data_IF_863707863774
#
_entry.id   IF_863707863774
#
_cell.length_a   1.000
_cell.length_b   1.000
_cell.length_c   1.000
_cell.angle_alpha   90.00
_cell.angle_beta   90.00
_cell.angle_gamma   90.00
#
_symmetry.space_group_name_H-M   'P 1'
#
loop_
_entity.id
_entity.type
_entity.pdbx_description
1 polymer ?
#
# COMPACT_ATOMS: atom_id res chain seq x y z
N UNK A 1 -3.36 -2.17 18.18
CA UNK A 1 -4.20 -2.17 17.76
C UNK A 1 -4.02 -1.58 15.84
N UNK A 2 -5.04 -1.64 14.79
CA UNK A 2 -4.59 -1.61 13.67
C UNK A 2 -4.68 -0.10 13.39
N UNK A 3 -3.72 0.17 12.70
CA UNK A 3 -3.89 1.53 11.94
C UNK A 3 -5.11 2.17 11.80
N UNK A 4 -5.75 1.64 10.97
CA UNK A 4 -7.10 1.95 10.09
C UNK A 4 -8.69 2.03 11.18
N UNK A 5 -8.31 1.16 12.79
CA UNK A 5 -9.04 1.19 14.10
C UNK A 5 -8.73 2.93 14.55
N UNK A 6 -7.60 3.20 14.63
CA UNK A 6 -7.04 4.44 15.34
C UNK A 6 -7.71 5.65 14.71
N UNK A 7 -7.52 5.60 13.34
CA UNK A 7 -7.77 6.68 11.88
C UNK A 7 -9.46 6.50 12.42
N UNK A 8 -10.46 5.33 12.27
CA UNK A 8 -11.74 5.57 13.34
C UNK A 8 -11.76 5.88 13.80
N UNK A 9 -11.28 5.81 14.95
CA UNK A 9 -11.79 6.50 16.43
C UNK A 9 -11.06 7.86 16.11
N UNK A 10 -10.76 8.13 15.54
CA UNK A 10 -10.22 9.89 15.25
C UNK A 10 -11.35 10.37 14.58
N UNK A 11 -11.77 9.99 13.86
CA UNK A 11 -12.45 10.50 12.67
C UNK A 11 -13.96 11.10 13.53
N UNK A 12 -13.82 10.10 14.42
CA UNK A 12 -15.44 9.94 15.35
C UNK A 12 -14.96 10.90 16.68
N UNK A 13 -14.04 10.94 17.32
CA UNK A 13 -14.11 11.96 17.89
C UNK A 13 -13.39 13.59 17.71
N UNK A 14 -12.31 13.85 16.60
CA UNK A 14 -12.09 15.22 16.54
C UNK A 14 -13.07 15.93 14.54
N UNK A 15 -13.58 14.85 14.00
CA UNK A 15 -14.11 15.50 12.73
C UNK A 15 -15.78 15.74 13.04
N UNK A 16 -15.53 16.77 12.52
CA UNK A 16 -17.33 17.14 11.96
C UNK A 16 -18.30 16.45 11.12
N UNK A 17 -19.31 16.11 11.18
CA UNK A 17 -19.76 15.03 10.00
C UNK A 17 -19.77 15.84 8.45
N UNK A 18 -19.42 16.73 8.19
CA UNK A 18 -19.15 17.25 6.58
C UNK A 18 -17.61 16.63 6.70
N UNK A 19 -16.41 16.60 7.30
CA UNK A 19 -15.63 16.20 7.12
C UNK A 19 -15.33 14.83 7.34
N UNK A 20 -15.95 13.77 8.34
CA UNK A 20 -16.27 12.62 8.28
C UNK A 20 -16.64 12.22 6.64
N UNK A 21 -17.24 12.79 6.26
CA UNK A 21 -17.72 12.40 5.00
C UNK A 21 -17.11 12.61 3.75
N UNK A 22 -16.03 13.90 4.12
CA UNK A 22 -14.72 13.71 3.12
C UNK A 22 -14.02 12.49 3.40
N UNK A 23 -13.53 12.51 4.73
CA UNK A 23 -12.83 11.48 5.23
C UNK A 23 -13.15 10.14 4.09
N UNK A 24 -14.50 9.79 4.51
CA UNK A 24 -15.23 8.79 3.50
C UNK A 24 -14.72 8.35 2.40
N UNK A 25 -15.12 9.73 1.24
CA UNK A 25 -14.63 9.98 -0.22
C UNK A 25 -13.07 9.58 -0.34
N UNK A 26 -12.23 9.99 0.49
CA UNK A 26 -10.78 9.79 0.46
C UNK A 26 -10.49 8.18 0.67
N UNK A 27 -11.19 7.27 1.36
CA UNK A 27 -10.91 5.89 1.41
C UNK A 27 -11.36 5.36 0.69
N UNK A 28 -12.35 5.87 -0.24
CA UNK A 28 -13.21 5.38 -1.54
C UNK A 28 -12.68 5.48 -2.94
N UNK A 29 -11.89 6.64 -3.01
CA UNK A 29 -11.35 7.55 -4.70
C UNK A 29 -10.00 7.27 -4.58
N UNK A 30 -9.40 6.02 -4.99
CA UNK A 30 -8.29 5.66 -5.37
C UNK A 30 -7.16 7.55 -6.03
N UNK A 31 -8.06 7.55 -6.98
CA UNK A 31 -7.45 8.41 -8.19
C UNK A 31 -7.83 9.68 -7.40
N UNK A 32 -8.17 10.26 -5.99
CA UNK A 32 -8.54 11.71 -5.46
C UNK A 32 -10.03 11.87 -5.97
N UNK A 33 -9.99 13.26 -5.15
CA UNK A 33 -11.73 13.96 -4.87
C UNK A 33 -12.08 14.07 -6.50
N UNK A 34 -13.06 14.46 -7.22
CA UNK A 34 -13.49 15.27 -7.95
C UNK A 34 -13.81 16.50 -7.62
N UNK A 35 -13.87 17.26 -8.95
CA UNK A 35 -14.50 18.73 -9.05
C UNK A 35 -16.01 18.64 -8.11
N UNK A 36 -16.69 17.45 -8.48
CA UNK A 36 -17.97 18.21 -7.98
C UNK A 36 -18.08 17.13 -6.59
N UNK A 37 -17.00 16.50 -5.79
CA UNK A 37 -16.84 16.46 -4.56
C UNK A 37 -17.10 17.48 -3.62
N UNK A 38 -16.09 18.00 -4.35
CA UNK A 38 -15.49 19.60 -3.92
C UNK A 38 -17.01 20.50 -3.84
N UNK A 39 -17.36 20.67 -4.67
CA UNK A 39 -18.61 21.22 -4.54
C UNK A 39 -19.65 20.64 -3.33
N UNK A 40 -19.58 19.74 -3.59
CA UNK A 40 -20.69 19.14 -2.32
C UNK A 40 -20.18 18.91 -1.05
N UNK A 41 -18.75 18.83 -1.12
CA UNK A 41 -18.62 19.08 0.25
C UNK A 41 -18.50 20.46 0.86
N UNK A 42 -18.45 21.60 -0.16
CA UNK A 42 -18.31 23.34 0.46
C UNK A 42 -19.80 23.36 0.47
N UNK A 43 -20.63 22.33 0.32
CA UNK A 43 -22.36 23.01 0.56
C UNK A 43 -22.60 22.19 1.75
N UNK A 44 -21.85 20.91 1.90
CA UNK A 44 -22.05 20.53 3.45
C UNK A 44 -21.46 21.04 4.28
N UNK A 45 -20.22 21.82 4.18
CA UNK A 45 -19.78 23.20 5.44
C UNK A 45 -20.21 24.58 5.24
N UNK A 46 -20.61 24.91 4.05
CA UNK A 46 -22.40 25.72 4.47
C UNK A 46 -23.36 25.28 5.36
N UNK A 47 -23.97 24.35 4.91
CA UNK A 47 -25.16 23.79 5.97
C UNK A 47 -24.83 23.00 7.35
N UNK A 48 -23.66 23.01 7.44
CA UNK A 48 -22.93 22.71 8.95
C UNK A 48 -22.65 23.87 9.62
N UNK A 49 -22.96 25.25 8.90
CA UNK A 49 -23.32 26.69 9.52
C UNK A 49 -23.89 27.20 9.26
N UNK A 50 -25.11 26.62 8.86
CA UNK A 50 -26.60 27.53 9.34
C UNK A 50 -26.74 28.05 8.24
N UNK A 51 -26.07 27.72 6.61
CA UNK A 51 -26.42 28.42 5.41
C UNK A 51 -27.07 27.45 4.85
N UNK A 52 -28.76 28.02 4.36
CA UNK A 52 -28.89 27.08 3.11
C UNK A 52 -28.18 25.88 2.06
N UNK A 53 -28.91 24.60 1.90
CA UNK A 53 -28.23 24.19 1.06
C UNK A 53 -29.38 24.12 0.08
N UNK A 54 -29.10 24.66 -1.37
CA UNK A 54 -30.34 24.17 -2.20
C UNK A 54 -30.79 22.77 -2.76
N UNK A 55 -30.29 21.55 -2.23
CA UNK A 55 -30.71 20.18 -2.64
C UNK A 55 -30.30 19.37 -1.05
N UNK A 56 -30.37 20.01 -0.46
CA UNK A 56 -30.57 19.55 1.23
C UNK A 56 -29.83 18.21 1.86
N UNK A 57 -28.51 17.78 0.92
CA UNK A 57 -27.75 17.27 1.22
C UNK A 57 -27.42 16.88 2.86
N UNK A 58 -27.03 15.62 2.94
CA UNK A 58 -26.55 15.05 4.60
C UNK A 58 -25.42 14.16 4.42
N UNK A 59 -24.86 14.61 5.25
CA UNK A 59 -23.38 13.83 5.26
C UNK A 59 -23.06 12.50 5.58
N UNK A 60 -22.47 11.47 5.30
CA UNK A 60 -22.47 10.34 5.19
C UNK A 60 -21.18 10.10 5.98
N UNK A 61 -21.16 9.78 7.01
CA UNK A 61 -20.02 9.77 8.17
C UNK A 61 -19.41 8.54 7.61
N UNK A 62 -17.79 8.74 8.01
CA UNK A 62 -16.74 7.23 7.55
C UNK A 62 -17.45 6.88 8.82
N UNK A 63 -17.68 4.81 8.34
CA UNK A 63 -17.85 3.90 9.49
C UNK A 63 -16.96 2.83 9.04
N UNK A 64 -16.47 1.85 10.14
CA UNK A 64 -15.58 0.54 9.32
C UNK A 64 -16.20 -0.57 7.79
N UNK A 65 -17.53 0.01 7.51
CA UNK A 65 -17.50 -0.58 6.31
C UNK A 65 -16.79 -0.26 5.09
N UNK A 66 -16.76 1.18 5.25
CA UNK A 66 -15.88 2.05 4.52
C UNK A 66 -14.74 1.74 4.14
N UNK A 67 -13.64 1.34 5.21
CA UNK A 67 -12.86 0.84 5.25
C UNK A 67 -12.00 -0.21 4.39
N UNK A 68 -10.83 0.08 3.64
CA UNK A 68 -10.71 -1.09 3.19
C UNK A 68 -10.47 -2.06 4.22
N UNK A 69 -11.71 -3.42 4.19
CA UNK A 69 -11.36 -4.47 4.56
C UNK A 69 -10.02 -5.46 4.55
N UNK A 70 -9.28 -5.37 5.73
CA UNK A 70 -7.97 -6.13 5.73
C UNK A 70 -7.98 -7.35 4.83
N UNK A 71 -7.56 -7.19 3.82
CA UNK A 71 -7.51 -8.43 2.52
C UNK A 71 -7.10 -9.62 3.55
N UNK A 72 -7.88 -10.38 3.58
CA UNK A 72 -7.44 -11.53 4.84
C UNK A 72 -6.33 -11.77 4.96
N UNK A 73 -5.78 -11.15 5.96
CA UNK A 73 -4.19 -11.34 6.30
C UNK A 73 -3.40 -11.96 5.32
N UNK A 74 -3.24 -11.90 3.94
CA UNK A 74 -2.55 -12.48 2.97
C UNK A 74 -1.23 -13.32 3.45
N UNK A 75 -1.65 -15.12 3.59
CA UNK A 75 -0.16 -15.61 3.97
C UNK A 75 0.91 -14.57 4.02
N UNK A 76 1.75 -14.23 4.98
CA UNK A 76 2.59 -13.49 5.04
C UNK A 76 3.63 -14.01 4.11
N UNK A 77 4.36 -13.07 2.72
CA UNK A 77 4.75 -13.24 1.82
C UNK A 77 6.37 -13.46 2.08
N UNK A 78 6.90 -14.62 1.34
CA UNK A 78 8.62 -14.99 2.51
C UNK A 78 9.15 -14.82 1.28
N UNK A 79 10.31 -14.23 1.15
CA UNK A 79 11.11 -13.71 -0.04
C UNK A 79 12.34 -15.29 0.61
N UNK A 80 12.60 -15.96 -0.83
CA UNK A 80 13.11 -17.30 -0.89
C UNK A 80 14.13 -17.26 -1.29
N UNK A 81 13.87 -16.68 -2.74
CA UNK A 81 15.38 -16.27 -3.41
C UNK A 81 15.27 -14.83 -4.39
N UNK A 82 16.61 -15.06 -5.30
CA UNK A 82 16.34 -13.92 -6.06
C UNK A 82 17.27 -14.41 -7.47
N UNK A 83 17.45 -14.10 -8.09
CA UNK A 83 17.62 -14.79 -9.23
C UNK A 83 17.53 -14.24 -10.70
N UNK A 84 18.17 -14.42 -11.83
CA UNK A 84 18.42 -13.98 -13.08
C UNK A 84 18.44 -12.69 -13.25
N UNK A 85 19.57 -11.82 -12.58
CA UNK A 85 19.35 -10.69 -12.47
C UNK A 85 20.39 -10.25 -13.57
N UNK A 86 19.66 -9.11 -14.30
CA UNK A 86 20.55 -8.80 -15.15
C UNK A 86 20.71 -7.03 -15.19
N UNK A 87 22.02 -6.47 -16.00
CA UNK A 87 22.22 -5.41 -15.98
C UNK A 87 22.04 -4.92 -14.24
N UNK A 88 22.36 -5.64 -13.21
CA UNK A 88 22.22 -4.80 -12.04
C UNK A 88 24.16 -5.08 -11.37
N UNK A 89 24.58 -3.72 -11.42
CA UNK A 89 26.07 -3.74 -10.71
C UNK A 89 26.91 -5.01 -11.56
N UNK A 90 27.73 -5.21 -10.39
CA UNK A 90 28.77 -6.57 -10.89
C UNK A 90 28.14 -8.19 -10.40
N UNK A 91 26.67 -8.13 -10.18
CA UNK A 91 26.17 -9.24 -9.84
C UNK A 91 26.58 -10.41 -10.99
N UNK A 92 27.15 -11.63 -11.04
CA UNK A 92 27.28 -12.57 -12.17
C UNK A 92 26.14 -13.14 -12.76
N UNK A 93 26.45 -13.28 -13.84
CA UNK A 93 25.13 -13.70 -14.67
C UNK A 93 24.77 -15.41 -13.81
N UNK A 94 23.40 -15.33 -13.53
CA UNK A 94 23.00 -16.98 -13.00
C UNK A 94 23.25 -16.93 -11.65
N UNK A 95 24.10 -15.89 -10.93
CA UNK A 95 23.82 -15.92 -9.47
C UNK A 95 22.46 -16.11 -8.87
N UNK A 96 22.71 -17.03 -7.54
CA UNK A 96 21.11 -17.38 -7.37
C UNK A 96 21.79 -17.01 -5.45
N UNK A 97 20.98 -15.83 -5.11
CA UNK A 97 21.13 -15.38 -3.58
C UNK A 97 19.57 -16.54 -3.24
N UNK A 98 20.18 -17.16 -2.46
CA UNK A 98 18.78 -17.32 -1.40
C UNK A 98 18.81 -17.04 -0.08
N UNK A 99 16.94 -16.96 0.33
CA UNK A 99 17.24 -16.84 2.02
C UNK A 99 16.63 -17.47 2.53
N UNK A 100 16.92 -17.40 3.86
CA UNK A 100 15.98 -18.61 5.11
C UNK A 100 14.76 -18.37 4.69
N UNK A 101 13.49 -18.89 4.50
CA UNK A 101 12.54 -19.10 4.93
C UNK A 101 11.68 -18.91 6.78
N UNK A 102 12.73 -18.93 7.38
CA UNK A 102 12.38 -18.63 8.79
C UNK A 102 13.95 -18.58 9.54
N UNK A 103 13.87 -17.15 10.44
CA UNK A 103 15.31 -16.78 10.84
C UNK A 103 15.57 -15.42 9.81
N UNK A 104 16.64 -15.03 10.34
CA UNK A 104 18.10 -14.10 9.63
C UNK A 104 19.13 -14.78 8.49
N UNK A 105 18.61 -13.97 7.34
CA UNK A 105 20.00 -14.32 6.44
C UNK A 105 20.82 -12.67 6.01
N UNK A 106 22.10 -13.63 6.85
CA UNK A 106 23.41 -12.19 7.01
C UNK A 106 24.01 -11.98 5.49
N UNK A 107 24.29 -11.51 4.41
CA UNK A 107 24.97 -11.02 3.55
C UNK A 107 25.97 -10.25 3.89
N UNK A 108 27.28 -10.82 3.55
CA UNK A 108 28.57 -9.70 3.45
C UNK A 108 29.53 -10.32 2.65
N UNK A 109 31.05 -9.39 2.87
CA UNK A 109 31.53 -9.66 1.64
C UNK A 109 32.36 -7.98 1.50
N UNK A 110 33.21 -7.97 0.49
CA UNK A 110 33.66 -6.68 -0.43
C UNK A 110 33.94 -6.94 -1.76
N UNK A 111 33.22 -5.60 -2.26
CA UNK A 111 33.29 -5.36 -4.01
C UNK A 111 32.32 -6.35 -4.45
N UNK A 112 32.06 -7.21 -3.84
CA UNK A 112 30.98 -8.44 -4.33
C UNK A 112 29.90 -8.20 -5.08
N UNK A 113 29.51 -7.19 -4.98
CA UNK A 113 27.46 -6.14 -5.63
C UNK A 113 27.07 -6.81 -4.77
N UNK A 114 26.67 -6.45 -3.40
CA UNK A 114 25.88 -6.31 -2.52
C UNK A 114 25.20 -5.57 -2.69
N UNK A 115 25.45 -4.29 -2.51
CA UNK A 115 24.32 -3.15 -2.47
C UNK A 115 23.96 -3.47 -4.33
N UNK A 116 23.89 -4.16 -5.14
CA UNK A 116 23.23 -4.62 -6.05
C UNK A 116 22.01 -5.53 -5.76
N UNK A 117 21.85 -6.27 -4.81
CA UNK A 117 20.77 -7.06 -4.37
C UNK A 117 20.15 -5.84 -3.61
N UNK A 118 20.25 -5.20 -2.74
CA UNK A 118 19.39 -3.91 -2.12
C UNK A 118 18.90 -3.13 -3.29
N UNK A 119 19.58 -3.05 -3.81
CA UNK A 119 18.80 -1.94 -5.02
C UNK A 119 17.64 -2.67 -5.67
N UNK A 120 17.89 -4.05 -5.85
CA UNK A 120 16.67 -4.81 -6.70
C UNK A 120 15.45 -4.61 -5.86
N UNK A 121 16.25 -4.89 -4.46
CA UNK A 121 14.82 -5.46 -3.27
C UNK A 121 14.33 -4.28 -3.37
N UNK A 122 15.03 -2.63 -2.96
CA UNK A 122 14.43 -1.37 -2.91
C UNK A 122 13.05 -1.23 -4.02
N UNK A 123 13.87 -1.42 -5.26
CA UNK A 123 13.05 -0.99 -6.30
C UNK A 123 11.69 -1.69 -6.51
N UNK A 124 11.70 -3.07 -6.12
CA UNK A 124 10.68 -4.10 -5.84
C UNK A 124 9.68 -3.94 -5.01
N UNK A 125 10.18 -3.84 -4.02
CA UNK A 125 8.69 -3.03 -2.15
C UNK A 125 8.03 -2.01 -3.39
N UNK A 126 7.24 -1.74 -2.44
CA UNK A 126 5.89 -0.98 -3.06
C UNK A 126 5.65 0.21 -2.52
N UNK A 127 6.47 0.60 -2.14
CA UNK A 127 6.89 2.36 -1.55
C UNK A 127 6.37 3.22 -2.64
N UNK A 128 6.42 3.04 -3.65
CA UNK A 128 6.11 3.92 -4.89
C UNK A 128 5.68 3.30 -6.34
N UNK A 129 5.19 1.97 -6.52
CA UNK A 129 4.67 1.00 -7.55
C UNK A 129 3.33 0.16 -7.50
N UNK A 130 2.54 0.00 -7.93
CA UNK A 130 1.44 -0.59 -8.07
C UNK A 130 2.04 -2.18 -8.48
N UNK A 131 1.94 -3.52 -7.49
CA UNK A 131 2.47 -4.75 -7.34
C UNK A 131 2.69 -5.33 -8.95
N UNK A 132 4.13 -5.52 -9.43
CA UNK A 132 4.17 -6.24 -10.51
C UNK A 132 4.72 -5.43 -11.37
N UNK A 133 5.65 -4.25 -11.22
CA UNK A 133 6.15 -3.27 -12.17
C UNK A 133 7.60 -2.90 -11.80
N UNK A 134 8.53 -3.52 -11.96
CA UNK A 134 9.51 -3.56 -12.30
C UNK A 134 10.15 -2.32 -12.80
N UNK A 135 11.81 -1.88 -12.35
CA UNK A 135 12.48 -0.88 -12.89
C UNK A 135 12.10 -1.20 -14.64
N UNK A 136 12.62 -0.06 -14.99
CA UNK A 136 13.10 -0.31 -16.99
C UNK A 136 14.68 -0.48 -16.79
N UNK A 137 15.08 -2.19 -17.09
CA UNK A 137 16.47 -2.69 -16.84
C UNK A 137 16.28 -3.92 -16.20
N UNK A 138 15.21 -4.32 -15.67
CA UNK A 138 15.35 -5.47 -14.79
C UNK A 138 14.05 -6.27 -15.42
N UNK A 139 14.28 -6.87 -16.63
CA UNK A 139 13.79 -8.14 -17.17
C UNK A 139 14.23 -9.19 -16.43
N UNK A 140 13.65 -9.78 -15.63
CA UNK A 140 13.10 -10.57 -15.15
C UNK A 140 13.19 -10.92 -13.12
N UNK A 141 12.76 -9.96 -12.59
CA UNK A 141 12.23 -10.12 -11.45
C UNK A 141 10.76 -11.41 -11.14
N UNK A 142 11.16 -12.38 -11.15
CA UNK A 142 10.43 -12.62 -11.02
C UNK A 142 10.23 -13.46 -9.83
N UNK A 143 9.48 -12.87 -8.74
CA UNK A 143 9.72 -13.26 -7.37
C UNK A 143 8.64 -14.12 -6.97
N UNK A 144 9.33 -15.92 -6.93
CA UNK A 144 8.05 -17.07 -6.68
C UNK A 144 7.46 -16.41 -5.16
N UNK A 145 6.25 -15.97 -5.60
CA UNK A 145 5.84 -16.33 -4.48
C UNK A 145 5.09 -17.63 -4.10
N UNK A 146 5.32 -18.51 -2.99
CA UNK A 146 5.00 -19.25 -2.67
C UNK A 146 3.80 -19.58 -1.87
N UNK A 147 2.72 -19.70 -2.42
CA UNK A 147 1.08 -19.86 -1.30
C UNK A 147 1.74 -21.34 -0.75
N UNK A 148 1.25 -20.85 0.76
CA UNK A 148 1.65 -22.08 1.78
C UNK A 148 0.53 -22.91 1.40
N UNK A 149 0.34 -23.83 0.96
CA UNK A 149 -0.71 -25.26 0.63
C UNK A 149 -0.08 -25.67 2.10
N UNK A 150 -1.16 -25.60 3.08
CA UNK A 150 -0.72 -26.71 4.18
C UNK A 150 -0.87 -28.11 3.98
N UNK A 151 0.01 -28.94 4.31
CA UNK A 151 -0.08 -30.18 3.81
C UNK A 151 0.34 -30.54 5.39
N UNK A 152 -1.03 -31.34 5.79
CA UNK A 152 -1.19 -32.26 6.93
C UNK A 152 -0.06 -33.65 7.09
#
# INVERSE_FOLDING_TARGET
>A
MALLDEILAWTETSLTPWQRDAARRLFQEQQGLSAQDYDDLYALMKSAYGLLDPTNRVPVPLAAVHLPTHAARAAGVVLRAMRELKYVNRIAPDQVLRFAPNGLTVIYGNGSGKSGYSRVLEACMPSTRPAGECPPGCDGCRFLQAHSRGTV
#
